data_IF_713426771582
#
_entry.id   IF_713426771582
#
_cell.length_a   1.000
_cell.length_b   1.000
_cell.length_c   1.000
_cell.angle_alpha   90.00
_cell.angle_beta   90.00
_cell.angle_gamma   90.00
#
_symmetry.space_group_name_H-M   'P 1'
#
loop_
_entity.id
_entity.type
_entity.pdbx_description
1 polymer ?
#
# COMPACT_ATOMS: atom_id res chain seq x y z
N UNK A 1 29.63 -60.63 3.84
CA UNK A 1 30.24 -59.21 3.06
C UNK A 1 31.02 -58.46 3.24
N UNK A 2 31.69 -58.45 2.88
CA UNK A 2 33.23 -57.41 3.16
C UNK A 2 33.09 -56.72 3.24
N UNK A 3 33.42 -56.26 4.70
CA UNK A 3 33.23 -54.94 5.26
C UNK A 3 33.89 -53.63 4.56
N UNK A 4 34.51 -53.64 3.72
CA UNK A 4 35.16 -53.24 2.83
C UNK A 4 33.88 -52.19 1.77
N UNK A 5 33.13 -53.48 1.07
CA UNK A 5 32.14 -53.55 0.35
C UNK A 5 30.97 -52.35 0.98
N UNK A 6 30.83 -53.04 2.26
CA UNK A 6 29.54 -52.17 3.09
C UNK A 6 29.87 -50.67 3.41
N UNK A 7 31.22 -50.64 3.56
CA UNK A 7 31.75 -48.66 3.74
C UNK A 7 31.59 -48.07 2.50
N UNK A 8 31.82 -48.94 1.30
CA UNK A 8 31.50 -48.22 0.08
C UNK A 8 30.26 -47.71 -0.45
N UNK A 9 29.58 -48.71 0.10
CA UNK A 9 27.99 -48.93 0.14
C UNK A 9 27.10 -47.47 0.71
N UNK A 10 27.81 -47.87 2.16
CA UNK A 10 26.84 -47.05 2.79
C UNK A 10 28.15 -44.64 2.44
N UNK A 11 28.57 -44.95 1.98
CA UNK A 11 29.39 -43.54 1.46
C UNK A 11 28.88 -43.29 0.41
N UNK A 12 28.28 -44.16 -0.39
CA UNK A 12 27.52 -43.81 -2.09
C UNK A 12 26.28 -43.30 -1.68
N UNK A 13 25.14 -44.21 -0.34
CA UNK A 13 24.40 -44.01 0.06
C UNK A 13 24.08 -42.48 0.43
N UNK A 14 25.06 -41.93 1.43
CA UNK A 14 25.18 -40.78 1.90
C UNK A 14 25.18 -39.65 0.62
N UNK A 15 26.23 -39.87 -0.22
CA UNK A 15 26.71 -39.23 -1.14
C UNK A 15 25.47 -38.95 -1.89
N UNK A 16 24.21 -39.96 -2.76
CA UNK A 16 23.10 -39.96 -2.96
C UNK A 16 22.17 -38.88 -2.38
N UNK A 17 22.02 -39.03 -0.52
CA UNK A 17 21.00 -38.26 -0.50
C UNK A 17 21.28 -37.00 0.36
N UNK A 18 22.62 -36.88 0.53
CA UNK A 18 22.72 -35.53 0.41
C UNK A 18 22.61 -34.22 -1.09
N UNK A 19 22.92 -35.18 -2.38
CA UNK A 19 22.58 -34.98 -3.71
C UNK A 19 20.90 -34.56 -3.55
N UNK A 20 20.36 -35.57 -3.06
CA UNK A 20 18.58 -35.28 -3.45
C UNK A 20 18.33 -33.99 -2.07
N UNK A 21 19.01 -33.93 -1.05
CA UNK A 21 18.49 -32.48 -0.04
C UNK A 21 19.24 -31.86 -0.94
N UNK A 22 20.18 -31.62 -1.01
CA UNK A 22 20.67 -30.22 -2.57
C UNK A 22 19.50 -29.98 -3.59
N UNK A 23 19.13 -31.12 -4.07
CA UNK A 23 18.44 -30.82 -5.47
C UNK A 23 17.26 -30.82 -5.13
N UNK A 24 16.61 -31.14 -3.80
CA UNK A 24 15.06 -31.19 -2.95
C UNK A 24 15.06 -29.21 -3.03
N UNK A 25 16.61 -28.64 -2.06
CA UNK A 25 16.58 -27.32 -1.28
C UNK A 25 16.55 -26.26 -2.70
N UNK A 26 17.35 -26.53 -3.53
CA UNK A 26 17.47 -25.55 -5.24
C UNK A 26 16.27 -25.96 -5.83
N UNK A 27 15.69 -26.76 -6.23
CA UNK A 27 14.23 -26.66 -6.22
C UNK A 27 12.91 -26.36 -5.92
N UNK A 28 13.27 -26.22 -4.45
CA UNK A 28 11.86 -25.18 -3.09
C UNK A 28 12.35 -23.83 -3.65
N UNK A 29 13.84 -23.42 -3.23
CA UNK A 29 13.83 -21.63 -4.11
C UNK A 29 13.95 -21.71 -5.50
N UNK A 30 14.20 -22.35 -6.66
CA UNK A 30 13.51 -22.19 -7.86
C UNK A 30 12.08 -22.42 -8.34
N UNK A 31 11.32 -22.97 -7.41
CA UNK A 31 9.79 -22.95 -7.22
C UNK A 31 9.44 -21.86 -6.97
N UNK A 32 9.74 -20.98 -5.39
CA UNK A 32 9.71 -20.12 -4.56
C UNK A 32 9.77 -18.99 -5.81
N UNK A 33 11.54 -18.97 -6.64
CA UNK A 33 10.71 -17.67 -7.64
C UNK A 33 9.78 -17.78 -8.55
N UNK A 34 9.98 -19.03 -9.44
CA UNK A 34 8.71 -19.16 -10.25
C UNK A 34 6.86 -18.81 -9.56
N UNK A 35 6.95 -19.39 -8.54
CA UNK A 35 5.85 -18.70 -7.92
C UNK A 35 5.77 -17.40 -7.40
N UNK A 36 6.88 -16.37 -7.53
CA UNK A 36 6.76 -15.18 -7.32
C UNK A 36 6.89 -14.08 -8.45
N UNK A 37 6.69 -15.08 -9.73
CA UNK A 37 6.63 -13.84 -10.67
C UNK A 37 5.85 -13.08 -10.51
N UNK A 38 6.03 -12.02 -10.47
CA UNK A 38 5.42 -10.78 -9.89
C UNK A 38 4.26 -10.15 -11.66
N UNK A 39 3.89 -10.97 -12.10
CA UNK A 39 3.86 -10.59 -14.01
C UNK A 39 4.67 -9.80 -14.53
N UNK A 40 3.66 -8.78 -15.26
CA UNK A 40 4.36 -7.37 -16.24
C UNK A 40 5.21 -6.75 -14.99
N UNK A 41 4.77 -6.36 -13.57
CA UNK A 41 5.54 -5.74 -12.44
C UNK A 41 6.88 -5.56 -12.64
N UNK A 42 8.38 -4.64 -12.42
CA UNK A 42 9.58 -4.99 -12.32
C UNK A 42 9.79 -3.81 -11.42
N UNK A 43 10.22 -4.28 -10.37
CA UNK A 43 10.97 -3.75 -8.97
C UNK A 43 11.83 -3.04 -9.58
N UNK A 44 12.03 -1.61 -9.95
CA UNK A 44 13.53 -0.83 -10.00
C UNK A 44 14.41 -1.52 -9.19
N UNK A 45 15.70 -1.72 -10.26
CA UNK A 45 16.98 -2.28 -9.84
C UNK A 45 17.62 -1.28 -8.27
N UNK A 46 17.47 -0.17 -8.43
CA UNK A 46 18.15 0.92 -7.51
C UNK A 46 17.15 0.79 -6.40
N UNK A 47 15.67 0.62 -6.27
CA UNK A 47 15.20 0.31 -4.77
C UNK A 47 16.11 0.28 -3.59
N UNK A 48 15.57 0.95 -2.78
CA UNK A 48 14.05 2.06 -2.39
C UNK A 48 14.89 3.61 -2.71
N UNK A 49 13.66 3.81 -3.37
CA UNK A 49 13.88 5.64 -4.22
C UNK A 49 13.59 6.56 -3.16
N UNK A 50 13.48 6.05 -1.88
CA UNK A 50 13.22 7.31 -0.57
C UNK A 50 12.90 6.13 0.72
N UNK A 51 13.77 7.18 1.44
CA UNK A 51 14.30 6.61 2.90
C UNK A 51 15.64 5.80 2.90
N UNK A 52 16.08 6.69 3.99
CA UNK A 52 17.39 5.88 4.22
C UNK A 52 17.81 5.82 5.65
N UNK A 53 19.09 5.39 5.96
CA UNK A 53 19.66 5.75 7.66
C UNK A 53 19.27 7.07 8.11
N UNK A 54 19.70 8.23 7.43
CA UNK A 54 19.69 9.37 8.39
C UNK A 54 17.84 9.97 8.30
N UNK A 55 17.16 9.99 6.83
CA UNK A 55 15.73 9.93 7.53
C UNK A 55 14.95 9.15 8.28
N UNK A 56 15.88 7.48 8.20
CA UNK A 56 14.47 7.13 8.98
C UNK A 56 13.47 6.13 8.29
N UNK A 57 12.56 5.85 9.19
CA UNK A 57 11.57 5.06 8.11
C UNK A 57 10.44 6.09 7.89
N UNK A 58 10.27 5.94 6.41
CA UNK A 58 9.35 6.59 5.50
C UNK A 58 8.46 6.19 4.85
N UNK A 59 6.81 5.73 4.88
CA UNK A 59 5.85 4.49 4.47
C UNK A 59 4.15 5.12 4.05
N UNK A 60 3.71 4.05 3.51
CA UNK A 60 2.41 4.64 3.11
C UNK A 60 2.80 6.17 2.27
N UNK A 61 3.10 6.37 0.87
CA UNK A 61 3.11 6.77 0.16
C UNK A 61 2.15 7.46 -0.64
N UNK A 62 1.82 8.54 -0.96
CA UNK A 62 0.70 8.59 -1.86
C UNK A 62 0.80 9.66 -3.13
N UNK A 63 1.08 9.45 -4.21
CA UNK A 63 1.56 10.54 -5.49
C UNK A 63 0.47 10.62 -6.13
N UNK A 64 1.15 11.97 -6.19
CA UNK A 64 0.35 12.72 -7.77
C UNK A 64 1.28 13.62 -8.30
N UNK A 65 0.66 14.00 -9.53
CA UNK A 65 0.90 14.29 -10.94
C UNK A 65 0.47 16.17 -10.76
N UNK A 66 1.00 16.85 -10.56
CA UNK A 66 1.41 18.60 -10.54
C UNK A 66 1.03 19.10 -11.79
N UNK A 67 0.16 20.30 -12.24
CA UNK A 67 -0.16 20.85 -13.43
C UNK A 67 1.25 20.70 -14.22
N UNK A 68 2.34 21.54 -14.17
CA UNK A 68 3.84 21.35 -14.67
C UNK A 68 4.28 20.11 -15.11
N UNK A 69 3.85 19.04 -14.16
CA UNK A 69 4.32 17.76 -14.44
C UNK A 69 4.83 17.42 -13.57
N UNK A 70 5.49 17.81 -12.49
CA UNK A 70 6.04 17.68 -11.47
C UNK A 70 5.42 16.73 -10.81
N UNK A 71 5.86 15.16 -10.17
CA UNK A 71 5.81 14.42 -9.23
C UNK A 71 5.91 14.90 -7.91
N UNK A 72 4.42 14.80 -7.19
CA UNK A 72 4.22 15.04 -5.74
C UNK A 72 4.06 13.89 -4.94
N UNK A 73 4.60 13.60 -3.81
CA UNK A 73 4.83 12.81 -2.93
C UNK A 73 4.47 12.91 -1.48
N UNK A 74 3.53 12.71 -0.88
CA UNK A 74 3.21 12.46 0.70
C UNK A 74 3.61 11.35 1.16
N UNK A 75 4.36 11.49 2.05
CA UNK A 75 4.76 10.51 2.87
C UNK A 75 4.63 10.50 4.79
N UNK A 76 3.93 8.97 5.15
CA UNK A 76 4.22 9.34 6.66
C UNK A 76 5.32 8.98 7.32
N UNK A 77 6.23 10.20 7.96
CA UNK A 77 7.18 10.13 8.10
C UNK A 77 7.46 9.85 9.68
N UNK A 78 7.59 8.15 9.90
CA UNK A 78 7.95 7.93 11.68
C UNK A 78 8.50 8.40 12.47
N UNK A 79 9.57 9.14 12.61
CA UNK A 79 10.82 9.59 13.42
C UNK A 79 9.90 11.39 13.91
N UNK A 80 8.72 11.89 12.90
CA UNK A 80 8.27 12.96 13.37
C UNK A 80 6.99 13.06 13.78
N UNK A 81 6.28 11.41 13.54
CA UNK A 81 5.10 11.11 13.47
C UNK A 81 4.19 12.51 13.19
N UNK A 82 4.16 12.88 11.56
CA UNK A 82 3.99 13.73 10.63
C UNK A 82 3.81 13.57 9.19
N UNK A 83 3.39 14.38 9.10
CA UNK A 83 3.17 13.78 7.35
C UNK A 83 3.75 14.98 6.43
N UNK A 84 5.01 14.01 5.32
CA UNK A 84 5.62 14.84 4.64
C UNK A 84 5.45 14.96 3.28
N UNK A 85 6.39 15.62 2.41
CA UNK A 85 5.92 15.68 1.04
C UNK A 85 7.69 16.10 0.42
N UNK A 86 7.40 15.63 -0.52
CA UNK A 86 9.01 15.64 -1.01
C UNK A 86 8.58 15.58 -3.13
N UNK A 87 9.12 15.96 -3.67
CA UNK A 87 9.10 16.06 -5.36
C UNK A 87 9.78 15.79 -6.05
N UNK A 88 9.62 15.36 -7.42
CA UNK A 88 10.43 14.80 -8.10
C UNK A 88 9.96 15.44 -9.89
N UNK A 89 11.24 15.12 -10.49
CA UNK A 89 10.81 15.26 -12.14
C UNK A 89 10.91 13.92 -13.18
N UNK A 90 11.05 12.77 -12.34
CA UNK A 90 11.41 11.82 -13.07
C UNK A 90 10.58 10.68 -12.43
N UNK A 91 10.24 10.66 -10.63
CA UNK A 91 9.59 9.52 -9.69
C UNK A 91 10.51 8.66 -9.07
N UNK A 92 11.94 9.34 -9.67
CA UNK A 92 12.57 8.19 -8.94
C UNK A 92 13.69 9.38 -8.38
N UNK A 93 14.05 10.12 -8.66
CA UNK A 93 14.69 10.76 -7.74
C UNK A 93 13.80 12.04 -6.52
N UNK A 94 14.26 11.76 -5.65
CA UNK A 94 13.50 12.82 -4.76
C UNK A 94 14.20 14.08 -3.99
N UNK A 95 13.17 15.07 -3.97
CA UNK A 95 13.88 16.23 -2.96
C UNK A 95 13.69 16.20 -1.45
N UNK A 96 14.64 16.98 -0.57
CA UNK A 96 14.51 16.94 0.54
C UNK A 96 12.95 16.90 1.11
N UNK A 97 13.09 16.02 2.70
CA UNK A 97 11.30 16.09 2.83
C UNK A 97 11.00 17.18 3.29
N UNK A 98 9.67 17.60 3.59
CA UNK A 98 8.98 19.02 4.02
C UNK A 98 7.83 18.33 5.10
N UNK A 99 7.79 18.61 6.05
CA UNK A 99 6.75 18.68 6.85
C UNK A 99 5.42 19.38 6.44
N UNK A 100 4.54 19.22 5.94
CA UNK A 100 3.05 19.66 6.07
C UNK A 100 1.93 19.42 6.47
N UNK A 101 1.83 18.31 7.30
CA UNK A 101 0.51 18.25 8.51
C UNK A 101 1.67 17.51 9.64
N UNK A 102 1.18 18.25 10.71
CA UNK A 102 2.13 17.83 12.41
C UNK A 102 0.55 16.97 12.78
N UNK A 103 1.52 16.57 13.81
CA UNK A 103 0.35 16.17 14.83
C UNK A 103 0.01 16.74 15.74
N UNK A 104 -1.22 16.55 16.92
CA UNK A 104 -1.60 17.39 17.43
C UNK A 104 -1.86 16.73 18.73
N UNK A 105 -1.27 16.58 19.95
CA UNK A 105 -1.75 15.62 21.05
C UNK A 105 -3.00 16.12 21.79
N UNK A 106 -3.28 17.75 21.54
CA UNK A 106 -4.26 17.94 22.35
C UNK A 106 -5.55 17.69 22.03
N UNK A 107 -5.79 17.60 20.55
CA UNK A 107 -6.69 16.77 20.00
C UNK A 107 -7.42 15.23 21.02
N UNK A 108 -6.60 14.48 21.34
CA UNK A 108 -7.13 13.32 21.73
C UNK A 108 -7.44 12.39 20.91
N UNK A 109 -6.90 12.57 19.52
CA UNK A 109 -7.23 11.93 18.28
C UNK A 109 -6.28 11.10 17.63
N UNK A 110 -4.71 12.37 17.34
CA UNK A 110 -3.74 12.41 16.53
C UNK A 110 -2.65 12.91 16.96
N UNK A 111 -2.14 11.61 18.16
CA UNK A 111 -1.17 11.75 18.66
C UNK A 111 0.15 11.39 17.33
N UNK A 112 -0.72 10.89 16.43
CA UNK A 112 0.58 10.41 15.55
C UNK A 112 -0.66 10.84 13.84
N UNK A 113 0.25 11.34 13.23
CA UNK A 113 -0.82 11.70 11.74
C UNK A 113 0.36 10.90 10.68
N UNK A 114 -0.64 10.20 10.15
CA UNK A 114 0.20 9.29 8.56
C UNK A 114 -1.13 8.91 7.40
N UNK A 115 -0.69 8.28 6.42
CA UNK A 115 -1.87 7.59 5.48
C UNK A 115 -2.44 8.92 5.02
N UNK A 116 -1.75 9.81 4.12
CA UNK A 116 -2.53 10.94 3.46
C UNK A 116 -2.69 10.24 2.10
N UNK A 117 -3.94 10.85 1.80
CA UNK A 117 -4.46 10.99 -0.03
C UNK A 117 -4.81 12.49 -0.04
N UNK A 118 -4.45 12.98 -1.43
CA UNK A 118 -4.92 14.51 -1.48
C UNK A 118 -4.98 14.33 -2.93
N UNK A 119 -6.39 14.95 -3.03
CA UNK A 119 -7.22 15.83 -4.12
C UNK A 119 -6.89 17.27 -4.59
N UNK A 120 -6.39 17.79 -6.00
CA UNK A 120 -7.07 18.80 -6.02
C UNK A 120 -7.91 19.22 -6.60
N UNK A 121 -9.09 20.07 -6.44
CA UNK A 121 -10.20 20.22 -7.01
C UNK A 121 -10.52 21.50 -6.35
N UNK A 122 -11.38 21.97 -6.81
CA UNK A 122 -11.51 23.47 -7.25
C UNK A 122 -10.89 24.66 -6.71
N UNK A 123 -9.04 24.78 -6.96
CA UNK A 123 -7.73 25.44 -6.91
C UNK A 123 -7.66 25.25 -5.53
N UNK A 124 -7.92 24.04 -4.57
CA UNK A 124 -7.72 23.69 -3.41
C UNK A 124 -7.37 22.79 -3.17
N UNK A 125 -5.82 21.95 -2.54
CA UNK A 125 -5.38 20.90 -1.90
C UNK A 125 -6.28 20.00 -0.67
N UNK A 126 -7.05 19.03 -1.01
CA UNK A 126 -8.13 18.34 -0.08
C UNK A 126 -6.98 17.36 0.87
N UNK A 127 -7.19 17.20 1.62
CA UNK A 127 -5.79 16.53 1.99
C UNK A 127 -6.80 15.30 3.29
N UNK A 128 -6.84 13.83 3.10
CA UNK A 128 -7.55 12.81 4.29
C UNK A 128 -6.42 12.89 4.37
N UNK A 129 -6.68 12.28 6.10
CA UNK A 129 -5.19 11.07 6.91
C UNK A 129 -5.98 10.13 7.64
N UNK A 130 -4.79 9.52 8.09
CA UNK A 130 -5.43 8.87 9.70
C UNK A 130 -4.69 9.57 11.00
N UNK A 131 -5.59 9.62 11.66
CA UNK A 131 -5.01 10.10 13.04
C UNK A 131 -5.06 9.23 14.13
N UNK A 132 -3.91 9.05 14.76
CA UNK A 132 -4.11 7.73 15.96
C UNK A 132 -3.38 8.07 17.24
N UNK A 133 -4.33 8.16 18.03
CA UNK A 133 -4.19 8.03 19.82
C UNK A 133 -4.78 6.84 20.43
N UNK A 134 -3.90 5.92 21.35
CA UNK A 134 -4.52 5.29 22.25
C UNK A 134 -4.83 3.65 21.52
N UNK A 135 -4.10 3.78 20.38
CA UNK A 135 -4.62 2.78 19.66
C UNK A 135 -5.69 2.41 18.49
N UNK A 136 -6.52 4.08 18.73
CA UNK A 136 -7.54 3.86 18.00
C UNK A 136 -7.63 5.05 17.02
N UNK A 137 -7.80 4.59 15.83
CA UNK A 137 -7.80 5.89 14.44
C UNK A 137 -9.02 6.35 13.93
N UNK A 138 -8.82 7.20 13.62
CA UNK A 138 -9.84 8.08 12.63
C UNK A 138 -9.40 8.80 11.44
N UNK A 139 -10.33 9.21 10.49
CA UNK A 139 -10.03 9.58 9.64
C UNK A 139 -10.08 11.44 9.41
N UNK A 140 -9.36 12.61 10.07
CA UNK A 140 -9.25 13.98 9.58
C UNK A 140 -9.10 14.34 8.58
N UNK A 141 -9.33 15.60 8.24
CA UNK A 141 -9.18 16.53 7.10
C UNK A 141 -8.67 17.72 7.13
N UNK A 142 -7.78 18.02 6.28
CA UNK A 142 -7.11 19.34 5.75
C UNK A 142 -7.10 19.72 4.71
N UNK A 143 -7.12 21.08 4.74
CA UNK A 143 -6.99 21.79 3.37
C UNK A 143 -5.85 22.83 2.78
N UNK A 144 -5.31 23.00 1.87
CA UNK A 144 -3.96 23.58 1.23
C UNK A 144 -4.43 24.57 0.23
N UNK A 145 -3.55 25.65 -0.29
CA UNK A 145 -3.70 26.68 -1.49
C UNK A 145 -2.98 26.21 -2.19
N UNK A 146 -1.22 25.94 -1.55
CA UNK A 146 -0.16 25.75 -1.88
C UNK A 146 0.40 23.82 -2.08
N UNK A 147 -0.21 22.99 -1.41
CA UNK A 147 -0.07 21.52 -0.85
C UNK A 147 0.79 21.03 -0.28
N UNK A 148 1.56 22.61 0.39
CA UNK A 148 2.74 22.71 1.21
C UNK A 148 2.39 23.03 2.76
N UNK A 149 1.29 23.75 2.85
CA UNK A 149 0.70 24.36 4.73
C UNK A 149 -0.87 24.11 4.65
N UNK A 150 -0.94 22.64 5.19
CA UNK A 150 -2.51 22.55 5.38
C UNK A 150 -2.75 22.74 6.55
N UNK A 151 -4.34 23.21 6.76
CA UNK A 151 -5.19 24.07 7.62
C UNK A 151 -5.67 22.82 7.98
N UNK A 152 -5.87 22.40 9.33
CA UNK A 152 -6.89 20.94 9.54
C UNK A 152 -8.04 21.34 9.77
N UNK A 153 -9.29 20.48 10.30
CA UNK A 153 -10.35 20.37 10.58
C UNK A 153 -10.03 19.79 12.18
N UNK A 154 -10.38 20.76 13.23
CA UNK A 154 -10.36 20.05 14.24
C UNK A 154 -11.06 18.84 14.48
N UNK A 155 -12.17 17.96 14.09
CA UNK A 155 -13.11 17.01 14.19
C UNK A 155 -12.27 15.97 13.08
N UNK A 156 -12.27 14.87 13.47
CA UNK A 156 -12.37 13.87 12.36
C UNK A 156 -13.65 13.63 11.58
N UNK A 157 -13.18 13.65 9.74
CA UNK A 157 -14.67 13.28 8.86
C UNK A 157 -15.16 12.10 9.21
N UNK A 158 -14.18 10.95 9.66
CA UNK A 158 -14.77 9.41 9.38
C UNK A 158 -14.32 8.63 10.38
N UNK A 159 -14.86 7.99 11.11
CA UNK A 159 -14.69 7.93 12.95
C UNK A 159 -15.58 6.30 12.94
N UNK A 160 -15.05 5.21 13.71
CA UNK A 160 -15.49 3.92 13.70
C UNK A 160 -17.09 3.94 14.52
N UNK A 161 -18.12 3.62 13.88
CA UNK A 161 -19.10 3.08 14.15
C UNK A 161 -19.60 2.06 14.24
N UNK A 162 -19.18 1.32 13.74
CA UNK A 162 -19.72 -0.18 12.79
C UNK A 162 -18.73 -1.28 14.03
N UNK A 163 -19.62 -2.58 14.44
CA UNK A 163 -18.66 -3.66 14.94
C UNK A 163 -17.58 -4.13 14.26
N UNK A 164 -17.70 -3.88 13.23
CA UNK A 164 -16.35 -4.72 12.10
C UNK A 164 -15.12 -3.58 11.95
N UNK A 165 -15.41 -2.18 12.17
CA UNK A 165 -14.30 -0.76 12.07
C UNK A 165 -13.78 -1.48 13.22
N UNK A 166 -14.00 -2.25 14.45
CA UNK A 166 -13.24 -2.61 15.62
C UNK A 166 -13.01 -0.79 16.45
N UNK A 167 -11.49 -0.52 16.57
CA UNK A 167 -10.83 0.41 16.82
C UNK A 167 -10.46 1.45 15.96
N UNK A 168 -10.71 0.64 14.24
CA UNK A 168 -10.22 1.50 13.76
C UNK A 168 -10.43 1.41 12.40
N UNK A 169 -10.46 3.62 11.92
CA UNK A 169 -10.87 3.48 10.12
C UNK A 169 -9.49 4.19 9.83
N UNK A 170 -9.21 3.71 8.47
CA UNK A 170 -7.69 4.60 8.33
C UNK A 170 -7.19 4.17 6.99
N UNK A 171 -5.86 5.37 6.31
CA UNK A 171 -6.21 4.14 5.39
C UNK A 171 -6.58 5.35 4.15
N UNK A 172 -7.20 6.20 3.81
CA UNK A 172 -8.08 6.81 3.26
C UNK A 172 -6.92 7.17 1.39
N UNK A 173 -8.15 6.42 0.51
CA UNK A 173 -7.86 6.98 -0.41
C UNK A 173 -9.38 7.24 -0.85
N UNK A 174 -8.81 9.22 -1.85
CA UNK A 174 -9.96 9.93 -2.02
C UNK A 174 -10.12 9.98 -3.89
N UNK A 175 -10.91 10.19 -4.50
CA UNK A 175 -10.87 10.45 -6.04
C UNK A 175 -12.10 11.70 -5.77
N UNK A 176 -12.13 12.87 -6.44
CA UNK A 176 -13.31 13.44 -6.90
C UNK A 176 -13.93 12.64 -8.51
N UNK A 177 -15.07 12.30 -8.19
CA UNK A 177 -15.66 11.73 -9.43
C UNK A 177 -16.10 12.91 -10.11
N UNK A 178 -16.23 13.38 -11.36
CA UNK A 178 -16.37 14.42 -12.07
C UNK A 178 -17.41 14.85 -12.97
N UNK A 179 -18.00 13.53 -13.13
CA UNK A 179 -19.74 12.89 -13.57
C UNK A 179 -20.37 12.93 -12.73
N UNK A 180 -20.40 12.33 -11.43
CA UNK A 180 -21.10 12.23 -10.13
C UNK A 180 -21.23 13.40 -9.29
N UNK A 181 -19.87 14.36 -9.66
CA UNK A 181 -19.56 15.52 -9.02
C UNK A 181 -19.35 15.22 -7.27
N UNK A 182 -18.95 14.38 -6.95
CA UNK A 182 -18.66 13.46 -5.19
C UNK A 182 -17.62 12.89 -5.45
N UNK A 183 -16.87 13.26 -4.18
CA UNK A 183 -15.82 12.49 -3.64
C UNK A 183 -16.30 11.04 -3.46
N UNK A 184 -15.40 10.44 -3.37
CA UNK A 184 -15.16 8.91 -3.33
C UNK A 184 -14.23 8.40 -2.82
N UNK A 185 -14.81 7.82 -1.18
CA UNK A 185 -13.46 7.46 -0.74
C UNK A 185 -13.30 5.86 -0.59
N UNK A 186 -12.21 5.17 -0.62
CA UNK A 186 -12.05 4.04 0.16
C UNK A 186 -11.30 3.63 1.23
N UNK A 187 -11.61 3.41 2.49
CA UNK A 187 -10.69 3.17 3.74
C UNK A 187 -10.88 1.88 4.22
N UNK A 188 -9.37 1.71 4.73
CA UNK A 188 -9.34 0.67 5.50
C UNK A 188 -9.77 0.84 7.05
N UNK A 189 -10.67 -0.58 7.46
CA UNK A 189 -11.18 -0.58 8.46
C UNK A 189 -10.54 -2.08 9.31
N UNK A 190 -10.93 -2.26 11.04
CA UNK A 190 -10.76 -3.45 11.90
C UNK A 190 -9.46 -2.81 12.99
N UNK A 191 -8.30 -3.56 12.82
CA UNK A 191 -7.65 -3.40 14.01
C UNK A 191 -6.56 -2.22 13.40
N UNK A 192 -5.92 -1.65 14.53
CA UNK A 192 -4.89 -0.26 14.41
C UNK A 192 -4.20 -0.19 13.24
N UNK A 193 -3.10 -1.51 13.76
CA UNK A 193 -2.06 -1.63 12.60
C UNK A 193 -2.46 -2.39 11.62
N UNK A 194 -2.73 -3.32 11.84
CA UNK A 194 -3.07 -4.37 10.35
C UNK A 194 -4.60 -4.80 10.20
N UNK A 195 -5.36 -4.12 8.93
CA UNK A 195 -6.52 -3.77 9.14
C UNK A 195 -6.85 -4.58 8.17
N UNK A 196 -8.53 -5.27 8.84
CA UNK A 196 -8.77 -6.51 8.00
C UNK A 196 -10.23 -6.35 6.99
N UNK A 197 -10.35 -4.88 6.60
CA UNK A 197 -11.66 -4.88 5.38
C UNK A 197 -10.87 -3.74 5.00
N UNK A 198 -11.64 -3.60 3.51
CA UNK A 198 -11.93 -2.41 2.85
C UNK A 198 -13.46 -1.66 2.80
N UNK A 199 -13.95 -0.40 3.40
CA UNK A 199 -14.55 -0.06 2.56
C UNK A 199 -14.85 1.38 1.73
N UNK A 200 -16.34 1.94 1.85
CA UNK A 200 -16.08 2.46 1.26
C UNK A 200 -17.53 3.93 1.40
N UNK A 201 -17.21 4.97 1.05
CA UNK A 201 -18.18 6.23 1.41
C UNK A 201 -17.91 7.31 0.52
N UNK A 202 -19.08 7.91 0.33
CA UNK A 202 -19.23 9.12 -0.41
C UNK A 202 -19.60 10.48 0.04
N UNK A 203 -19.05 11.69 -0.17
CA UNK A 203 -19.00 13.03 0.11
C UNK A 203 -19.22 13.96 -1.09
N UNK A 204 -20.23 14.89 -1.00
CA UNK A 204 -20.42 16.05 -1.73
C UNK A 204 -19.10 17.07 -1.37
N UNK A 205 -18.65 17.70 0.23
CA UNK A 205 -17.92 18.46 0.48
C UNK A 205 -16.88 18.05 0.69
N UNK A 206 -16.79 16.51 0.94
CA UNK A 206 -15.19 16.27 1.29
C UNK A 206 -15.34 16.07 2.87
N UNK A 207 -16.32 16.44 3.65
CA UNK A 207 -16.08 16.45 5.30
C UNK A 207 -17.48 15.93 5.83
N UNK A 208 -18.69 15.78 5.31
CA UNK A 208 -19.65 15.09 5.48
C UNK A 208 -19.89 13.63 4.53
N UNK A 209 -19.46 12.44 5.01
CA UNK A 209 -19.71 11.13 4.30
C UNK A 209 -20.49 10.27 4.83
N UNK A 210 -21.15 10.00 3.39
CA UNK A 210 -21.86 8.86 4.09
C UNK A 210 -21.67 7.51 3.18
N UNK A 211 -21.78 6.52 4.74
CA UNK A 211 -20.95 5.08 4.45
C UNK A 211 -21.83 4.17 3.48
N UNK A 212 -21.28 3.40 2.63
CA UNK A 212 -22.19 2.12 1.91
C UNK A 212 -22.62 1.39 2.85
N UNK A 213 -23.99 1.38 2.67
CA UNK A 213 -24.58 0.41 3.32
C UNK A 213 -23.82 -0.83 3.59
N UNK A 214 -23.87 -1.71 2.42
CA UNK A 214 -23.28 -2.66 2.35
C UNK A 214 -21.85 -3.21 2.90
N UNK A 215 -21.11 -2.22 3.58
CA UNK A 215 -19.72 -2.16 3.53
C UNK A 215 -19.44 -3.26 4.64
N UNK A 216 -18.33 -3.99 4.55
CA UNK A 216 -17.81 -3.61 3.99
C UNK A 216 -17.54 -4.44 2.61
N UNK A 217 -16.72 -3.42 1.29
CA UNK A 217 -16.75 -4.43 0.44
C UNK A 217 -15.93 -5.29 -0.17
N UNK A 218 -14.61 -4.94 0.72
CA UNK A 218 -14.14 -6.23 0.39
C UNK A 218 -13.21 -6.76 1.65
N UNK A 219 -13.36 -8.27 1.75
CA UNK A 219 -12.75 -8.82 2.79
C UNK A 219 -11.12 -9.73 2.47
N UNK A 220 -10.79 -10.51 3.31
CA UNK A 220 -9.82 -11.21 3.39
C UNK A 220 -10.63 -12.77 2.46
N UNK A 221 -9.94 -13.51 1.50
CA UNK A 221 -10.26 -13.97 0.30
C UNK A 221 -10.75 -15.24 1.23
N UNK A 222 -11.96 -16.21 0.69
CA UNK A 222 -12.75 -17.45 1.47
C UNK A 222 -11.85 -18.39 1.45
N UNK A 223 -11.26 -18.60 -0.01
CA UNK A 223 -10.06 -19.84 -0.51
C UNK A 223 -8.66 -19.88 0.57
N UNK A 224 -8.84 -20.91 1.09
CA UNK A 224 -7.46 -20.77 1.78
C UNK A 224 -6.02 -20.75 1.65
N UNK A 225 -5.92 -21.22 0.13
CA UNK A 225 -4.75 -21.04 -0.78
C UNK A 225 -4.79 -19.67 -1.06
N UNK A 226 -5.63 -18.30 -0.96
CA UNK A 226 -5.00 -17.18 -1.48
C UNK A 226 -3.68 -16.15 -0.48
N UNK A 227 -3.11 -15.61 -1.21
CA UNK A 227 -2.47 -14.78 -0.81
C UNK A 227 -2.93 -13.92 -0.01
N UNK A 228 -4.12 -13.38 -0.02
CA UNK A 228 -4.66 -12.17 0.73
C UNK A 228 -6.19 -13.06 1.57
N UNK A 229 -5.88 -14.34 2.26
CA UNK A 229 -6.65 -14.68 2.73
C UNK A 229 -6.97 -14.40 4.46
N UNK A 230 -5.77 -13.93 5.02
CA UNK A 230 -5.65 -13.32 6.16
C UNK A 230 -6.63 -11.98 6.57
N UNK A 231 -6.07 -11.39 5.42
CA UNK A 231 -6.58 -9.46 5.64
C UNK A 231 -6.30 -8.77 4.60
N UNK A 232 -7.36 -7.30 4.54
CA UNK A 232 -7.08 -6.89 3.44
C UNK A 232 -6.83 -5.69 4.06
N UNK A 233 -6.02 -4.19 3.57
CA UNK A 233 -5.98 -3.25 3.90
C UNK A 233 -6.13 -2.19 2.82
N UNK A 234 -5.67 -0.97 3.23
CA UNK A 234 -5.34 0.48 2.56
C UNK A 234 -5.00 0.35 0.96
N UNK A 235 -5.66 0.89 0.29
CA UNK A 235 -5.89 0.82 -1.69
C UNK A 235 -5.30 2.06 -2.13
N UNK A 236 -5.24 2.08 -3.04
CA UNK A 236 -4.97 2.75 -4.27
C UNK A 236 -6.16 2.49 -5.58
N UNK A 237 -6.77 3.72 -6.15
CA UNK A 237 -8.42 3.60 -6.63
C UNK A 237 -8.25 4.24 -7.75
N UNK A 238 -8.11 3.82 -8.94
CA UNK A 238 -8.22 4.78 -10.49
C UNK A 238 -9.38 4.45 -11.30
N UNK A 239 -10.53 5.29 -11.71
CA UNK A 239 -11.72 5.34 -12.36
C UNK A 239 -10.52 5.79 -13.81
N UNK A 240 -11.04 4.15 -14.48
CA UNK A 240 -9.43 3.76 -16.13
C UNK A 240 -11.41 4.88 -17.24
N UNK A 241 -12.83 4.23 -16.21
CA UNK A 241 -13.57 4.84 -17.56
C UNK A 241 -14.86 4.56 -17.02
N UNK A 242 -16.24 4.92 -17.10
CA UNK A 242 -17.02 4.76 -16.62
C UNK A 242 -17.86 3.53 -16.21
N UNK A 243 -17.04 2.63 -16.84
CA UNK A 243 -17.51 1.37 -16.34
C UNK A 243 -16.22 0.32 -15.88
N UNK A 244 -15.06 1.08 -15.67
CA UNK A 244 -13.81 0.38 -15.17
C UNK A 244 -13.09 0.98 -13.90
N UNK A 245 -13.15 0.65 -13.10
CA UNK A 245 -12.29 1.06 -11.78
C UNK A 245 -11.34 0.30 -11.62
N UNK A 246 -10.13 0.21 -11.19
CA UNK A 246 -8.88 -0.27 -10.97
C UNK A 246 -9.01 0.10 -9.24
N UNK A 247 -8.27 -1.19 -8.36
CA UNK A 247 -7.56 -0.68 -7.11
C UNK A 247 -6.91 -1.56 -7.00
N UNK A 248 -5.53 -1.11 -6.60
CA UNK A 248 -4.40 -1.66 -5.94
C UNK A 248 -4.67 -1.72 -4.59
N UNK A 249 -4.50 -3.35 -3.80
CA UNK A 249 -4.78 -3.70 -2.20
C UNK A 249 -3.47 -4.26 -1.68
N UNK A 250 -3.76 -3.91 -0.46
CA UNK A 250 -3.05 -4.85 0.41
C UNK A 250 -3.47 -5.89 0.52
N UNK A 251 -2.92 -7.07 0.30
CA UNK A 251 -3.38 -8.34 0.70
C UNK A 251 -2.15 -9.32 1.79
N UNK A 252 -3.12 -9.58 2.98
CA UNK A 252 -2.13 -10.38 3.96
C UNK A 252 -2.50 -11.84 3.46
N UNK A 253 -1.20 -12.92 3.64
CA UNK A 253 -1.10 -14.13 3.68
C UNK A 253 -1.02 -14.66 5.30
N UNK A 254 -0.33 -13.81 6.16
CA UNK A 254 -0.65 -13.93 7.73
C UNK A 254 -0.39 -12.33 8.20
N UNK A 255 0.13 -12.37 9.61
CA UNK A 255 0.10 -11.24 10.34
C UNK A 255 1.55 -10.15 9.83
N UNK A 256 2.21 -11.53 9.28
CA UNK A 256 3.80 -10.84 8.95
C UNK A 256 4.23 -10.40 7.34
N UNK A 257 2.98 -11.24 6.56
CA UNK A 257 3.37 -11.24 4.97
C UNK A 257 2.02 -10.70 4.71
N UNK A 258 2.77 -9.33 4.12
CA UNK A 258 1.93 -8.36 2.94
C UNK A 258 2.45 -8.45 1.64
N UNK A 259 1.11 -8.06 0.71
CA UNK A 259 1.57 -7.90 -0.63
C UNK A 259 0.82 -7.18 -1.38
N UNK A 260 1.01 -6.32 -2.58
CA UNK A 260 0.25 -6.01 -3.48
C UNK A 260 -0.58 -6.67 -4.42
N UNK A 261 -1.83 -6.09 -4.43
CA UNK A 261 -2.75 -7.10 -5.54
C UNK A 261 -3.35 -6.54 -6.23
N UNK A 262 -4.00 -6.57 -7.51
CA UNK A 262 -5.06 -5.87 -8.39
C UNK A 262 -6.63 -6.53 -7.90
N UNK A 263 -7.33 -5.70 -8.34
CA UNK A 263 -8.88 -5.73 -8.17
C UNK A 263 -9.85 -5.03 -9.11
N UNK A 264 -10.64 -5.52 -10.11
CA UNK A 264 -11.33 -4.81 -11.08
C UNK A 264 -12.68 -4.55 -10.86
N UNK A 265 -13.16 -3.33 -10.79
CA UNK A 265 -14.35 -3.32 -10.49
C UNK A 265 -15.48 -2.68 -11.69
N UNK A 266 -16.72 -2.30 -11.87
CA UNK A 266 -17.04 -1.57 -12.65
C UNK A 266 -18.35 -0.38 -12.61
N UNK A 267 -18.25 -0.25 -10.76
CA UNK A 267 -18.85 0.82 -9.91
C UNK A 267 -18.03 0.85 -9.04
N UNK A 268 -17.12 0.70 -8.25
CA UNK A 268 -16.20 0.88 -7.38
C UNK A 268 -16.86 -0.01 -6.43
N UNK A 269 -17.48 -0.67 -5.96
CA UNK A 269 -17.79 -1.12 -4.83
C UNK A 269 -18.03 -3.05 -5.00
N UNK A 270 -18.40 -2.92 -6.08
CA UNK A 270 -18.30 -4.77 -6.50
C UNK A 270 -16.80 -5.07 -7.20
N UNK A 271 -16.13 -5.84 -6.22
CA UNK A 271 -14.72 -5.83 -6.76
C UNK A 271 -14.51 -7.68 -6.98
N UNK A 272 -13.98 -8.02 -8.53
CA UNK A 272 -13.83 -8.77 -8.75
C UNK A 272 -11.84 -8.81 -8.49
N UNK A 273 -11.50 -10.28 -8.26
CA UNK A 273 -9.85 -10.00 -7.69
C UNK A 273 -9.25 -10.85 -9.08
N UNK A 274 -8.13 -10.17 -9.28
CA UNK A 274 -7.07 -10.79 -10.78
C UNK A 274 -6.54 -12.04 -10.11
N UNK A 275 -6.72 -12.07 -8.62
CA UNK A 275 -5.98 -13.48 -8.19
C UNK A 275 -4.34 -13.77 -7.83
N UNK A 276 -3.66 -12.95 -7.98
CA UNK A 276 -1.97 -13.52 -8.27
C UNK A 276 -1.36 -11.69 -7.40
N UNK A 277 -0.16 -11.52 -6.42
CA UNK A 277 0.05 -10.54 -6.19
C UNK A 277 0.96 -9.92 -7.47
N UNK A 278 0.86 -8.47 -7.48
CA UNK A 278 1.95 -7.57 -8.40
C UNK A 278 3.22 -7.65 -7.77
N UNK A 279 3.02 -7.44 -6.40
CA UNK A 279 4.44 -6.97 -5.66
C UNK A 279 4.26 -7.68 -4.67
N UNK A 280 5.73 -8.34 -3.96
CA UNK A 280 5.85 -9.61 -2.88
C UNK A 280 7.13 -9.30 -2.29
N UNK A 281 7.19 -9.28 -1.19
CA UNK A 281 8.71 -9.34 -0.30
C UNK A 281 9.76 -10.39 -1.03
N UNK A 282 11.09 -9.35 -1.27
CA UNK A 282 11.67 -10.08 -1.91
C UNK A 282 13.25 -10.44 -1.07
N UNK A 283 13.65 -11.41 -0.01
CA UNK A 283 14.92 -11.48 0.52
C UNK A 283 15.57 -10.95 -0.24
N UNK A 284 16.53 -10.35 1.21
CA UNK A 284 18.20 -9.50 1.18
C UNK A 284 17.62 -7.78 0.60
N UNK A 285 16.17 -7.70 0.43
CA UNK A 285 15.96 -6.47 -0.40
C UNK A 285 15.54 -5.55 0.91
N UNK A 286 15.28 -4.06 0.70
CA UNK A 286 14.44 -3.39 1.62
C UNK A 286 12.99 -3.64 1.74
N UNK A 287 12.15 -4.38 1.37
CA UNK A 287 11.24 -5.24 1.93
C UNK A 287 10.81 -6.51 1.78
N UNK A 288 11.52 -6.92 2.54
CA UNK A 288 12.44 -8.42 2.63
C UNK A 288 10.88 -8.92 3.68
N UNK A 289 10.43 -8.25 4.31
CA UNK A 289 9.31 -8.46 5.25
C UNK A 289 7.86 -8.51 4.62
N UNK A 290 7.72 -7.27 4.18
CA UNK A 290 6.34 -6.94 3.53
C UNK A 290 6.28 -5.67 2.87
N UNK A 291 5.32 -6.20 1.82
CA UNK A 291 4.90 -4.67 0.85
C UNK A 291 3.59 -3.68 1.14
N UNK A 292 3.73 -2.75 1.46
CA UNK A 292 2.21 -2.27 1.97
C UNK A 292 1.82 -0.92 1.72
N UNK A 293 0.60 -0.56 1.24
CA UNK A 293 0.14 0.95 0.75
C UNK A 293 0.80 1.12 -0.60
N UNK A 294 -0.03 0.48 -1.64
CA UNK A 294 0.61 0.70 -3.00
C UNK A 294 -0.32 3.03 -3.72
N UNK A 295 0.89 3.52 -4.30
CA UNK A 295 0.26 4.37 -5.05
C UNK A 295 0.77 4.43 -6.38
N UNK A 296 0.06 4.42 -7.69
CA UNK A 296 0.13 4.15 -8.65
C UNK A 296 -0.37 5.48 -9.47
N UNK A 297 0.38 5.57 -10.65
CA UNK A 297 -0.23 6.88 -11.81
C UNK A 297 0.35 5.88 -12.80
N UNK A 298 -0.59 6.09 -13.95
CA UNK A 298 -0.24 5.79 -15.15
C UNK A 298 0.63 6.97 -15.94
N UNK A 299 1.72 6.83 -16.44
CA UNK A 299 2.13 7.84 -17.34
C UNK A 299 1.92 7.24 -18.78
N UNK A 300 1.16 8.55 -18.96
CA UNK A 300 0.81 8.74 -20.44
C UNK A 300 1.77 8.49 -21.66
N UNK A 301 2.93 9.42 -21.35
CA UNK A 301 3.77 9.87 -22.09
C UNK A 301 4.99 8.50 -22.50
N UNK A 302 5.33 7.50 -21.77
CA UNK A 302 6.05 6.39 -21.36
C UNK A 302 4.93 5.26 -21.91
N UNK A 303 3.52 5.65 -21.56
CA UNK A 303 2.49 4.16 -22.01
C UNK A 303 2.82 2.67 -20.81
N UNK A 304 2.93 3.63 -19.22
CA UNK A 304 3.42 2.58 -18.48
C UNK A 304 2.79 2.70 -17.22
N UNK A 305 2.47 2.23 -16.20
CA UNK A 305 2.28 2.08 -14.78
C UNK A 305 3.03 2.28 -14.01
N UNK A 306 3.60 3.20 -13.01
CA UNK A 306 4.78 3.38 -12.43
C UNK A 306 3.72 3.24 -11.01
N UNK A 307 4.48 2.52 -10.53
CA UNK A 307 3.62 2.34 -8.37
C UNK A 307 4.76 2.36 -7.57
N UNK A 308 4.44 3.29 -6.27
CA UNK A 308 5.12 3.43 -5.43
C UNK A 308 4.45 2.90 -4.32
N UNK A 309 5.56 2.03 -3.48
CA UNK A 309 4.91 1.18 -2.36
C UNK A 309 6.11 1.41 -0.75
N UNK A 310 5.27 0.98 0.05
CA UNK A 310 6.03 0.86 1.50
C UNK A 310 6.55 -0.26 1.50
N UNK A 311 7.84 -0.57 1.62
CA UNK A 311 8.66 -2.09 1.86
C UNK A 311 9.05 -1.86 3.08
N UNK A 312 9.10 -2.84 3.31
CA UNK A 312 9.91 -3.21 4.97
C UNK A 312 10.35 -4.27 5.50
N UNK A 313 11.39 -4.04 5.85
CA UNK A 313 12.75 -4.84 6.81
C UNK A 313 12.49 -5.06 8.09
N UNK A 314 13.14 -5.46 8.93
CA UNK A 314 13.08 -5.87 10.26
C UNK A 314 13.06 -4.45 11.30
N UNK A 315 13.84 -3.59 10.63
CA UNK A 315 14.31 -2.19 11.07
C UNK A 315 14.00 -1.28 10.58
N UNK A 316 13.61 -1.17 9.19
CA UNK A 316 12.94 0.36 8.75
C UNK A 316 11.88 0.22 7.72
N UNK A 317 11.57 0.97 7.32
CA UNK A 317 10.38 1.01 5.83
C UNK A 317 10.69 2.35 5.14
N UNK A 318 10.70 2.02 3.89
CA UNK A 318 11.05 2.82 2.76
C UNK A 318 10.32 2.68 1.24
N UNK A 319 10.10 3.56 0.52
CA UNK A 319 9.48 3.71 -0.34
C UNK A 319 10.18 2.96 -1.72
N UNK A 320 9.83 2.18 -2.56
CA UNK A 320 10.42 1.21 -3.48
C UNK A 320 9.29 1.84 -4.78
N UNK A 321 10.11 1.47 -5.83
CA UNK A 321 9.05 2.06 -7.10
C UNK A 321 8.97 0.42 -7.81
N UNK A 322 7.83 -0.01 -8.87
CA UNK A 322 7.84 -0.94 -9.89
C UNK A 322 7.10 -0.28 -11.07
N UNK A 323 7.46 -0.98 -11.77
CA UNK A 323 7.14 0.01 -12.94
C UNK A 323 6.27 -1.51 -13.81
N UNK A 324 5.36 -1.44 -14.63
CA UNK A 324 4.52 -2.35 -15.85
C UNK A 324 4.27 -1.23 -16.97
N UNK A 325 4.87 -2.15 -18.19
CA UNK A 325 4.81 -0.95 -19.30
C UNK A 325 3.92 -2.18 -19.54
N UNK A 326 2.91 -1.77 -19.52
CA UNK A 326 1.27 -2.33 -20.37
C UNK A 326 0.75 -1.73 -19.26
N UNK A 327 -0.77 -1.05 -20.44
CA UNK A 327 -1.48 -0.09 -20.39
C UNK A 327 -3.10 -0.97 -19.90
N UNK A 328 -3.19 -2.35 -20.08
CA UNK A 328 -4.08 -2.53 -19.14
C UNK A 328 -3.05 -3.92 -18.21
N UNK A 329 -3.90 -4.06 -17.03
CA UNK A 329 -3.55 -4.76 -15.74
C UNK A 329 -4.01 -5.67 -15.31
#
# INVERSE_FOLDING_TARGET
MNQKKVKIILTIFIIILFSVVIFCNLWLLYTKDIFYKTGDWNKYKNNPVLGDEYTGSVFDPYVMIDSDGTYRMYVSWRRKGAIAVTTSKDGINWSELQIVLNKDETTGWEDIVNRATVVYHDGVYHMWYTGQSNKISKIGYATSEDGYKFVKQNEPVIVNEKEWEKDSVMNPHVIFDKEEKVFKMWYAAGETYEPDVIAYATSKDGITWEKYSQNPILKANEDKKAMDRYKVGGCDVHKISNNLYIMFYIGYTDINTARIFVAKSQDGVNWERTGQPIIAPENGKFDTKACYKPSAIFDDKNNRWMLWYNGRTVDRECIGLAICNKKEI
#
